data_IF_331554156735
#
_entry.id   IF_331554156735
#
_cell.length_a   1.000
_cell.length_b   1.000
_cell.length_c   1.000
_cell.angle_alpha   90.00
_cell.angle_beta   90.00
_cell.angle_gamma   90.00
#
_symmetry.space_group_name_H-M   'P 1'
#
loop_
_entity.id
_entity.type
_entity.pdbx_description
1 polymer ?
#
# COMPACT_ATOMS: atom_id res chain seq x y z
N UNK A 1 -17.83 18.19 18.77
CA UNK A 1 -17.47 16.70 19.05
C UNK A 1 -15.77 16.99 19.12
N UNK A 2 -15.61 17.96 17.93
CA UNK A 2 -14.14 18.30 17.32
C UNK A 2 -13.40 18.50 18.72
N UNK A 3 -13.65 19.10 19.94
CA UNK A 3 -12.92 19.72 20.66
C UNK A 3 -12.34 18.63 21.86
N UNK A 4 -13.00 17.49 21.32
CA UNK A 4 -12.32 16.20 22.24
C UNK A 4 -11.19 15.14 21.23
N UNK A 5 -10.68 16.47 19.86
CA UNK A 5 -9.45 15.51 19.32
C UNK A 5 -8.44 16.74 19.86
N UNK A 6 -7.23 15.26 20.35
CA UNK A 6 -5.92 15.75 21.40
C UNK A 6 -5.05 15.55 20.33
N UNK A 7 -4.97 14.87 19.13
CA UNK A 7 -3.77 14.05 18.37
C UNK A 7 -4.53 14.34 17.30
N UNK A 8 -3.43 14.73 16.37
CA UNK A 8 -3.66 14.22 14.52
C UNK A 8 -2.55 13.86 14.13
N UNK A 9 -2.82 12.59 13.23
CA UNK A 9 -1.60 12.06 12.20
C UNK A 9 -1.44 12.14 11.19
N UNK A 10 -0.65 12.55 10.33
CA UNK A 10 -1.01 12.76 9.11
C UNK A 10 -0.15 12.03 8.22
N UNK A 11 -0.63 11.32 7.52
CA UNK A 11 -0.35 10.28 6.25
C UNK A 11 0.14 10.82 4.41
N UNK A 12 0.97 11.23 4.50
CA UNK A 12 1.02 12.38 3.29
C UNK A 12 1.92 11.81 2.22
N UNK A 13 1.92 11.89 1.07
CA UNK A 13 2.80 11.28 -0.27
C UNK A 13 2.65 12.49 -1.35
N UNK A 14 2.16 13.82 -0.64
CA UNK A 14 1.76 14.80 -1.71
C UNK A 14 2.65 16.04 -0.87
N UNK A 15 3.92 16.54 -1.11
CA UNK A 15 4.65 17.52 0.14
C UNK A 15 4.47 18.51 -0.48
N UNK A 16 3.74 19.35 -1.39
CA UNK A 16 3.40 20.55 -1.65
C UNK A 16 2.00 20.96 -0.75
N UNK A 17 1.31 19.82 -0.83
CA UNK A 17 -0.04 20.20 0.24
C UNK A 17 -0.10 20.45 2.02
N UNK A 18 1.35 19.83 2.46
CA UNK A 18 1.93 19.03 4.03
C UNK A 18 1.93 20.56 4.65
N UNK A 19 2.38 22.02 3.84
CA UNK A 19 2.31 23.04 4.37
C UNK A 19 1.01 23.84 4.81
N UNK A 20 -0.03 23.85 3.87
CA UNK A 20 -1.14 24.09 4.00
C UNK A 20 -1.93 23.25 4.67
N UNK A 21 -2.45 21.99 4.94
CA UNK A 21 -3.15 21.47 5.62
C UNK A 21 -2.29 21.46 7.23
N UNK A 22 -1.15 21.58 7.52
CA UNK A 22 -0.33 21.48 8.71
C UNK A 22 -1.38 23.29 9.59
N UNK A 23 -0.80 24.37 8.18
CA UNK A 23 -1.70 25.34 8.67
C UNK A 23 -3.32 25.20 8.99
N UNK A 24 -3.79 24.50 8.26
CA UNK A 24 -5.33 24.39 9.00
C UNK A 24 -5.14 24.00 9.99
N UNK A 25 -4.88 22.59 10.20
CA UNK A 25 -4.52 21.84 11.43
C UNK A 25 -4.42 22.24 12.86
N UNK A 26 -3.70 23.26 12.57
CA UNK A 26 -2.68 24.10 13.57
C UNK A 26 -4.02 25.39 14.20
N UNK A 27 -4.61 26.02 12.99
CA UNK A 27 -5.50 27.03 13.13
C UNK A 27 -6.66 26.70 13.61
N UNK A 28 -7.77 25.93 13.21
CA UNK A 28 -8.74 24.83 13.68
C UNK A 28 -8.85 24.01 15.02
N UNK A 29 -7.66 23.52 14.76
CA UNK A 29 -7.74 22.07 16.13
C UNK A 29 -7.03 22.69 17.42
N UNK A 30 -5.89 23.93 16.60
CA UNK A 30 -4.71 24.16 17.74
C UNK A 30 -3.80 22.69 18.16
N UNK A 31 -3.83 21.52 17.39
CA UNK A 31 -2.73 20.70 17.43
C UNK A 31 -2.04 20.71 16.12
N UNK A 32 -0.48 20.72 16.33
CA UNK A 32 0.49 20.04 15.79
C UNK A 32 0.50 18.81 14.58
N UNK A 33 0.04 18.69 13.99
CA UNK A 33 -0.21 17.40 13.69
C UNK A 33 1.49 16.72 13.49
N UNK A 34 1.19 15.29 13.69
CA UNK A 34 2.53 14.23 13.61
C UNK A 34 2.41 13.66 12.36
N UNK A 35 3.24 13.99 11.33
CA UNK A 35 3.17 13.95 9.90
C UNK A 35 4.30 12.14 10.34
N UNK A 36 4.05 10.63 8.99
CA UNK A 36 4.42 9.89 9.08
C UNK A 36 5.43 10.30 7.87
N UNK A 37 6.90 10.14 8.79
CA UNK A 37 7.97 9.87 7.83
C UNK A 37 8.80 9.28 8.46
N UNK A 38 10.25 9.22 7.43
CA UNK A 38 11.50 8.72 8.16
C UNK A 38 11.86 9.41 9.11
N UNK A 39 12.40 8.86 10.54
CA UNK A 39 13.34 10.10 11.57
C UNK A 39 12.30 10.04 13.19
N UNK A 40 10.85 9.63 12.75
CA UNK A 40 9.83 10.15 13.76
C UNK A 40 10.18 8.41 14.21
N UNK A 41 9.22 8.03 15.62
CA UNK A 41 9.17 6.81 16.06
C UNK A 41 8.28 5.74 15.61
N UNK A 42 8.87 5.00 14.79
CA UNK A 42 8.12 4.43 14.25
C UNK A 42 7.51 2.74 14.47
N UNK A 43 8.56 2.15 15.46
CA UNK A 43 8.70 0.84 16.13
C UNK A 43 9.88 0.36 14.83
N UNK A 44 10.10 0.39 13.48
CA UNK A 44 10.80 -0.07 12.04
C UNK A 44 11.62 0.11 12.36
N UNK A 45 12.80 -1.25 11.93
CA UNK A 45 14.19 -1.12 11.51
C UNK A 45 14.24 -0.79 10.11
N UNK A 46 14.27 0.34 9.64
CA UNK A 46 14.68 0.84 8.15
C UNK A 46 15.66 0.44 7.40
N UNK A 47 15.48 -0.72 7.01
CA UNK A 47 16.67 -1.57 6.32
C UNK A 47 17.04 -0.80 4.81
N UNK A 48 17.04 0.36 4.37
CA UNK A 48 16.32 1.36 3.41
C UNK A 48 17.57 1.74 2.61
N UNK A 49 18.48 2.19 1.76
CA UNK A 49 19.71 2.79 1.58
C UNK A 49 19.51 4.31 2.09
N UNK A 50 18.38 4.66 1.40
CA UNK A 50 17.79 5.93 2.17
C UNK A 50 16.38 5.94 2.24
N UNK A 51 16.26 5.99 4.06
CA UNK A 51 14.92 5.73 4.64
C UNK A 51 14.45 6.96 4.38
N UNK A 52 14.64 8.06 4.07
CA UNK A 52 13.79 9.46 3.53
C UNK A 52 13.31 9.25 2.25
N UNK A 53 13.19 8.36 1.59
CA UNK A 53 12.92 7.86 -0.19
C UNK A 53 11.62 7.38 -0.13
N UNK A 54 11.22 6.04 1.34
CA UNK A 54 10.03 5.66 1.88
C UNK A 54 8.82 6.40 1.81
N UNK A 55 7.93 6.34 0.91
CA UNK A 55 6.78 7.25 1.14
C UNK A 55 5.89 6.73 2.64
N UNK A 56 5.35 7.82 3.02
CA UNK A 56 4.64 7.24 3.96
C UNK A 56 3.85 6.69 4.19
N UNK A 57 3.07 6.11 3.30
CA UNK A 57 1.75 5.36 3.28
C UNK A 57 2.62 4.13 3.31
N UNK A 58 3.94 3.65 2.69
CA UNK A 58 4.28 2.20 3.10
C UNK A 58 4.76 1.97 4.50
N UNK A 59 5.51 3.34 4.86
CA UNK A 59 6.01 3.17 6.61
C UNK A 59 4.83 3.11 6.82
N UNK A 60 4.02 3.49 7.03
CA UNK A 60 2.50 3.26 7.62
C UNK A 60 1.87 2.08 7.65
N UNK A 61 1.76 1.38 6.45
CA UNK A 61 1.48 0.09 6.05
C UNK A 61 2.05 -0.57 6.47
N UNK A 62 3.32 -0.47 6.84
CA UNK A 62 4.14 -1.20 7.58
C UNK A 62 4.38 -1.56 9.18
N UNK A 63 3.90 -0.30 9.69
CA UNK A 63 3.45 -0.31 11.13
C UNK A 63 2.62 -0.61 11.29
N UNK A 64 1.11 -0.52 10.67
CA UNK A 64 0.12 -1.03 11.11
C UNK A 64 0.15 -2.61 10.95
N UNK A 65 0.90 -3.31 9.68
CA UNK A 65 0.86 -4.78 9.51
C UNK A 65 1.44 -5.29 10.79
N UNK A 66 2.52 -4.60 11.07
CA UNK A 66 3.34 -4.93 12.39
C UNK A 66 2.79 -4.82 13.95
N UNK A 67 1.61 -4.32 14.13
CA UNK A 67 1.04 -3.83 15.09
C UNK A 67 -0.02 -5.06 15.03
N UNK A 68 -0.75 -5.50 13.59
CA UNK A 68 -1.70 -6.42 13.97
C UNK A 68 -1.59 -7.39 13.92
N UNK A 69 -0.03 -8.22 12.91
CA UNK A 69 0.02 -9.37 13.27
C UNK A 69 1.95 -9.49 13.31
N UNK A 70 2.01 -9.52 15.07
CA UNK A 70 3.40 -9.14 15.50
C UNK A 70 3.81 -10.88 15.33
N UNK A 71 5.20 -10.98 15.59
CA UNK A 71 6.21 -11.61 15.19
C UNK A 71 5.88 -12.84 14.50
N UNK A 72 5.60 -12.03 12.93
CA UNK A 72 5.17 -12.55 11.52
C UNK A 72 6.33 -12.06 10.25
N UNK A 73 6.81 -13.06 9.67
CA UNK A 73 7.11 -12.25 8.13
C UNK A 73 5.89 -11.87 7.78
N UNK A 74 6.12 -10.43 7.08
CA UNK A 74 5.01 -9.93 6.45
C UNK A 74 5.18 -9.68 4.49
N UNK A 75 4.69 -9.60 3.56
CA UNK A 75 4.63 -9.32 2.88
C UNK A 75 3.23 -8.54 2.65
N UNK A 76 3.41 -7.06 2.33
CA UNK A 76 2.28 -6.03 2.65
C UNK A 76 2.23 -5.74 1.01
N UNK A 77 1.04 -6.17 0.68
CA UNK A 77 0.45 -5.69 -0.81
C UNK A 77 -0.60 -4.61 -0.58
N UNK A 78 -0.06 -3.15 -1.07
CA UNK A 78 -1.10 -2.11 -0.97
C UNK A 78 -1.72 -1.81 -2.28
N UNK A 79 -2.71 -1.82 -3.09
CA UNK A 79 -2.97 -1.81 -4.52
C UNK A 79 -3.96 -0.63 -4.46
N UNK A 80 -3.13 0.31 -4.42
CA UNK A 80 -3.90 2.18 -4.31
C UNK A 80 -3.57 2.62 -6.25
N UNK A 81 -3.40 3.70 -5.89
CA UNK A 81 -2.42 4.58 -7.17
C UNK A 81 -1.74 4.01 -8.04
N UNK A 82 -0.32 3.63 -6.66
CA UNK A 82 0.10 2.68 -7.31
C UNK A 82 0.01 1.37 -6.46
N UNK A 83 0.42 0.25 -7.26
CA UNK A 83 0.40 -1.29 -6.57
C UNK A 83 1.67 -1.05 -5.41
N UNK A 84 1.81 -1.10 -4.25
CA UNK A 84 3.45 -2.10 -3.40
C UNK A 84 3.51 -3.00 -2.64
N UNK A 85 4.10 -3.54 -3.21
CA UNK A 85 4.63 -4.86 -1.89
C UNK A 85 5.80 -4.96 -1.35
N UNK A 86 5.68 -4.64 -0.14
CA UNK A 86 6.57 -4.14 0.90
C UNK A 86 7.03 -5.76 1.91
N UNK A 87 8.16 -6.07 2.54
CA UNK A 87 8.95 -6.80 2.80
C UNK A 87 8.99 -6.51 3.98
N UNK A 88 8.71 -6.88 5.30
CA UNK A 88 8.66 -7.04 6.55
C UNK A 88 9.30 -8.05 7.48
N UNK A 89 10.49 -8.27 8.18
CA UNK A 89 10.19 -8.91 9.37
C UNK A 89 10.13 -9.66 10.52
N UNK A 90 9.60 -10.62 10.99
CA UNK A 90 9.07 -10.67 12.46
C UNK A 90 10.29 -9.90 13.13
N UNK A 91 11.40 -9.64 12.90
CA UNK A 91 11.92 -8.16 13.87
C UNK A 91 11.48 -7.02 13.80
N UNK A 92 10.43 -6.90 12.47
CA UNK A 92 10.19 -4.97 12.30
C UNK A 92 11.30 -4.52 11.69
N UNK A 93 12.08 -5.56 11.06
CA UNK A 93 13.02 -4.84 9.65
C UNK A 93 12.24 -4.86 8.49
N UNK A 94 11.98 -3.36 8.36
CA UNK A 94 11.54 -2.80 6.42
C UNK A 94 12.84 -3.63 5.81
N UNK A 95 12.64 -3.96 4.67
CA UNK A 95 13.15 -4.55 3.93
C UNK A 95 13.14 -3.49 2.46
N UNK A 96 12.43 -2.99 2.24
CA UNK A 96 11.65 -2.71 0.69
C UNK A 96 10.89 -3.49 -0.24
N UNK A 97 11.38 -3.86 -1.03
CA UNK A 97 9.90 -4.16 -1.90
C UNK A 97 10.09 -4.09 -3.39
N UNK A 98 8.74 -3.93 -3.82
CA UNK A 98 8.19 -3.66 -5.84
C UNK A 98 7.37 -2.95 -5.34
N UNK A 99 7.46 -2.25 -6.81
CA UNK A 99 6.25 -0.93 -6.91
C UNK A 99 6.38 -1.23 -8.35
N UNK A 100 4.58 -1.18 -8.70
CA UNK A 100 3.94 -1.37 -10.08
C UNK A 100 3.16 -0.43 -10.05
N UNK A 101 3.15 0.28 -11.44
CA UNK A 101 1.79 0.76 -12.14
C UNK A 101 0.15 -0.05 -11.28
N UNK A 102 -0.33 0.97 -10.79
CA UNK A 102 -1.73 0.26 -9.77
C UNK A 102 -2.65 0.49 -11.12
N UNK A 103 -3.58 -0.20 -11.03
CA UNK A 103 -4.35 -0.97 -12.18
C UNK A 103 -5.67 0.71 -12.89
N UNK A 104 -5.76 1.52 -11.96
CA UNK A 104 -5.78 2.96 -12.81
C UNK A 104 -5.27 3.30 -13.76
N UNK A 105 -3.74 3.94 -12.79
CA UNK A 105 -2.44 4.10 -13.91
C UNK A 105 -2.66 3.11 -15.10
N UNK A 106 -2.20 1.64 -15.20
CA UNK A 106 -2.15 0.95 -16.27
C UNK A 106 -3.48 0.60 -17.08
N UNK A 107 -4.46 0.99 -16.87
CA UNK A 107 -6.04 1.23 -18.01
C UNK A 107 -5.45 2.76 -18.26
N UNK A 108 -5.47 3.91 -17.89
CA UNK A 108 -4.87 5.06 -17.96
C UNK A 108 -3.95 5.46 -19.58
N UNK A 109 -2.62 3.96 -19.10
CA UNK A 109 -1.81 4.42 -19.60
C UNK A 109 -1.88 3.30 -21.20
N UNK A 110 -2.55 2.81 -21.35
CA UNK A 110 -3.20 2.34 -22.59
C UNK A 110 -4.13 2.77 -23.13
N UNK A 111 -5.19 3.45 -22.89
CA UNK A 111 -6.21 4.52 -23.51
C UNK A 111 -5.36 5.53 -23.74
N UNK A 112 -4.57 6.18 -23.03
CA UNK A 112 -3.97 7.97 -23.54
C UNK A 112 -2.58 7.30 -24.00
N UNK A 113 -1.76 6.38 -24.38
CA UNK A 113 -0.70 5.80 -24.95
C UNK A 113 -1.07 5.42 -26.22
N UNK A 114 -2.25 5.06 -26.81
CA UNK A 114 -2.39 4.11 -27.99
C UNK A 114 -3.32 4.64 -28.41
N UNK A 115 -3.95 4.33 -30.01
CA UNK A 115 -4.72 5.54 -30.59
C UNK A 115 -5.85 4.94 -30.79
N UNK A 116 -5.97 3.84 -30.60
CA UNK A 116 -7.44 2.95 -30.36
C UNK A 116 -7.80 2.42 -29.77
N UNK A 117 -7.04 1.89 -28.12
CA UNK A 117 -7.59 1.33 -27.42
C UNK A 117 -8.67 2.68 -26.01
N UNK A 118 -9.47 1.78 -25.73
CA UNK A 118 -10.80 2.43 -25.22
C UNK A 118 -10.59 2.86 -23.35
N UNK A 119 -10.55 3.79 -22.50
CA UNK A 119 -11.24 3.30 -21.62
C UNK A 119 -11.78 2.56 -21.04
N UNK A 120 -11.32 1.76 -19.71
CA UNK A 120 -12.64 0.61 -19.79
C UNK A 120 -12.75 0.74 -18.11
N UNK A 121 -13.22 -0.01 -17.31
CA UNK A 121 -13.63 0.08 -15.91
C UNK A 121 -12.92 -1.10 -15.66
N UNK A 122 -12.46 -1.07 -14.49
CA UNK A 122 -11.38 -1.81 -13.77
C UNK A 122 -12.77 -2.92 -12.89
N UNK A 123 -12.69 -3.83 -13.68
CA UNK A 123 -13.27 -5.09 -12.67
C UNK A 123 -12.56 -6.78 -13.21
N UNK A 124 -13.28 -7.51 -11.94
CA UNK A 124 -12.98 -9.07 -12.75
C UNK A 124 -13.90 -9.31 -14.21
N UNK A 125 -12.93 -9.97 -14.39
CA UNK A 125 -13.61 -10.49 -16.17
C UNK A 125 -14.63 -11.94 -15.43
N UNK A 126 -15.40 -11.74 -16.77
CA UNK A 126 -16.20 -12.89 -16.34
C UNK A 126 -15.68 -14.09 -17.53
N UNK A 127 -14.94 -13.70 -18.44
CA UNK A 127 -14.12 -14.49 -19.38
C UNK A 127 -13.00 -14.33 -19.57
N UNK A 128 -11.73 -15.67 -19.47
CA UNK A 128 -10.75 -15.85 -19.06
C UNK A 128 -9.83 -15.30 -20.94
N UNK A 129 -10.50 -15.64 -21.58
CA UNK A 129 -10.23 -15.02 -22.92
C UNK A 129 -11.16 -14.29 -23.14
N UNK A 130 -10.79 -12.60 -23.89
CA UNK A 130 -11.49 -11.64 -24.01
C UNK A 130 -11.82 -11.82 -25.76
N UNK A 131 -12.91 -11.69 -26.07
CA UNK A 131 -13.67 -11.77 -27.40
C UNK A 131 -13.78 -10.27 -27.70
N UNK A 132 -13.54 -9.15 -27.56
CA UNK A 132 -13.51 -7.71 -27.54
C UNK A 132 -12.61 -6.78 -26.54
N UNK A 133 -11.83 -6.13 -27.52
CA UNK A 133 -10.89 -5.14 -26.84
C UNK A 133 -10.95 -4.81 -25.37
N UNK A 134 -12.49 -4.41 -25.18
CA UNK A 134 -12.72 -3.70 -23.40
C UNK A 134 -12.25 -4.93 -22.33
N UNK A 135 -12.73 -5.86 -23.14
CA UNK A 135 -12.52 -7.56 -22.77
C UNK A 135 -11.11 -7.52 -22.34
N UNK A 136 -10.59 -7.67 -23.53
CA UNK A 136 -8.79 -8.31 -23.43
C UNK A 136 -8.47 -6.97 -22.74
N UNK A 137 -8.55 -5.69 -22.83
CA UNK A 137 -8.02 -4.93 -21.68
C UNK A 137 -7.88 -5.39 -20.10
N UNK A 138 -9.70 -5.12 -19.81
CA UNK A 138 -9.62 -5.88 -18.62
C UNK A 138 -8.97 -7.46 -17.89
N UNK A 139 -8.83 -8.35 -18.92
CA UNK A 139 -8.53 -9.41 -18.91
C UNK A 139 -6.98 -9.32 -18.44
N UNK A 140 -6.20 -8.13 -19.04
CA UNK A 140 -4.38 -7.82 -19.29
C UNK A 140 -4.45 -7.45 -17.60
N UNK A 141 -5.29 -6.01 -17.11
CA UNK A 141 -5.14 -5.85 -16.37
C UNK A 141 -5.37 -6.57 -14.66
N UNK A 142 -6.58 -7.19 -14.92
CA UNK A 142 -6.70 -8.31 -13.77
C UNK A 142 -5.63 -9.44 -13.53
N UNK A 143 -5.97 -10.20 -14.71
CA UNK A 143 -4.93 -11.65 -15.11
C UNK A 143 -3.47 -10.95 -14.90
N UNK A 144 -3.06 -9.76 -15.37
CA UNK A 144 -1.62 -9.27 -15.56
C UNK A 144 -0.76 -9.00 -14.04
N UNK A 145 -1.90 -8.35 -13.57
CA UNK A 145 -1.41 -7.73 -12.06
C UNK A 145 -1.89 -9.08 -11.14
N UNK A 146 -2.44 -10.17 -11.36
CA UNK A 146 -2.89 -11.23 -10.30
C UNK A 146 -1.52 -11.91 -10.54
N UNK A 147 -0.76 -12.29 -11.94
CA UNK A 147 0.48 -13.04 -12.03
C UNK A 147 1.13 -12.13 -11.73
N UNK A 148 1.73 -10.75 -11.58
CA UNK A 148 2.82 -9.84 -11.18
C UNK A 148 2.78 -10.28 -9.59
N UNK A 149 1.73 -10.17 -9.08
CA UNK A 149 1.97 -10.37 -7.60
C UNK A 149 1.79 -11.78 -7.05
N UNK A 150 1.25 -12.58 -7.50
CA UNK A 150 1.67 -14.35 -7.41
C UNK A 150 3.28 -14.32 -7.42
N UNK A 151 3.83 -13.92 -8.95
CA UNK A 151 5.53 -13.90 -8.43
C UNK A 151 6.18 -13.13 -8.14
N UNK A 152 5.42 -11.66 -7.76
CA UNK A 152 6.92 -11.26 -6.65
C UNK A 152 6.42 -12.07 -5.36
N UNK A 153 5.16 -12.40 -4.67
CA UNK A 153 5.41 -12.99 -3.35
C UNK A 153 6.17 -14.06 -3.14
N UNK A 154 6.21 -15.15 -4.40
CA UNK A 154 6.75 -16.49 -4.62
C UNK A 154 8.70 -16.15 -4.37
N UNK A 155 8.74 -15.26 -5.19
CA UNK A 155 10.25 -14.62 -5.00
C UNK A 155 10.91 -13.96 -4.07
N UNK A 156 10.08 -12.88 -3.43
CA UNK A 156 10.40 -12.70 -2.08
C UNK A 156 10.05 -13.69 -0.97
N UNK A 157 9.16 -14.81 -0.82
CA UNK A 157 9.10 -16.03 0.14
C UNK A 157 10.44 -16.67 0.00
N UNK A 158 10.90 -16.80 -0.79
CA UNK A 158 12.01 -18.05 -1.26
C UNK A 158 13.32 -16.90 -1.36
N UNK A 159 13.53 -15.79 -1.86
CA UNK A 159 14.51 -15.37 -1.60
C UNK A 159 14.92 -13.90 -0.95
N UNK A 160 14.15 -14.00 0.10
CA UNK A 160 13.89 -12.80 0.88
C UNK A 160 13.95 -13.35 2.36
N UNK A 161 12.78 -14.50 2.62
CA UNK A 161 12.54 -15.06 4.12
C UNK A 161 12.78 -16.73 3.68
N UNK A 162 13.56 -17.14 2.69
CA UNK A 162 14.48 -18.16 2.83
C UNK A 162 13.29 -19.72 2.68
N UNK A 163 12.55 -19.52 2.60
CA UNK A 163 11.42 -20.59 2.39
C UNK A 163 10.01 -20.12 3.72
N UNK A 164 10.71 -19.17 5.00
CA UNK A 164 9.93 -18.89 6.13
C UNK A 164 8.99 -18.54 5.04
N UNK A 165 7.23 -19.00 5.05
CA UNK A 165 5.73 -18.62 4.88
C UNK A 165 5.59 -17.63 5.62
N UNK A 166 5.76 -16.01 4.70
CA UNK A 166 5.22 -14.98 5.39
C UNK A 166 3.49 -14.96 5.17
N UNK A 167 3.49 -14.17 5.89
CA UNK A 167 1.41 -13.71 5.85
C UNK A 167 1.68 -12.30 5.22
N UNK A 168 0.50 -12.69 3.97
CA UNK A 168 0.52 -11.81 3.01
C UNK A 168 -0.89 -11.13 3.16
N UNK A 169 -0.72 -9.76 3.54
CA UNK A 169 -1.62 -8.38 3.86
C UNK A 169 -1.62 -7.64 3.03
N UNK A 170 -3.13 -7.71 2.74
CA UNK A 170 -3.72 -6.92 0.91
C UNK A 170 -4.35 -5.82 1.65
N UNK A 171 -4.19 -4.79 1.49
CA UNK A 171 -5.03 -3.46 1.23
C UNK A 171 -4.83 -2.43 -0.10
N UNK A 172 -5.70 -1.22 0.27
CA UNK A 172 -5.84 -0.70 -1.11
C UNK A 172 -7.18 -1.06 -1.94
N UNK A 173 -7.80 0.33 -2.24
CA UNK A 173 -9.05 0.07 -2.91
C UNK A 173 -9.33 -0.87 -3.84
N UNK A 174 -8.05 -1.15 -4.86
CA UNK A 174 -8.72 -2.54 -5.44
C UNK A 174 -7.83 -3.81 -4.90
N UNK A 175 -7.68 -4.19 -3.64
CA UNK A 175 -7.16 -5.34 -3.13
C UNK A 175 -8.35 -6.23 -3.21
N UNK A 176 -9.61 -6.07 -3.04
CA UNK A 176 -11.02 -7.46 -2.86
C UNK A 176 -11.41 -7.51 -4.17
N UNK A 177 -10.84 -6.82 -5.33
CA UNK A 177 -10.87 -7.41 -7.01
C UNK A 177 -10.70 -8.74 -6.90
N UNK A 178 -9.52 -9.44 -6.00
CA UNK A 178 -8.72 -10.18 -5.92
C UNK A 178 -8.48 -11.12 -5.11
N UNK A 179 -9.88 -11.32 -4.43
CA UNK A 179 -9.89 -12.58 -3.25
C UNK A 179 -10.12 -13.70 -3.38
N UNK A 180 -11.11 -13.98 -4.87
CA UNK A 180 -10.91 -14.80 -5.33
C UNK A 180 -9.52 -16.11 -5.82
N UNK A 181 -8.45 -15.04 -6.16
CA UNK A 181 -7.25 -15.32 -6.78
C UNK A 181 -6.44 -16.43 -5.20
N UNK A 182 -7.06 -15.90 -4.08
CA UNK A 182 -6.49 -16.40 -2.69
C UNK A 182 -4.77 -16.50 -2.69
N UNK A 183 -4.52 -15.01 -3.14
CA UNK A 183 -2.56 -14.72 -3.21
C UNK A 183 -2.77 -14.07 -1.73
N UNK A 184 -3.46 -13.37 -1.00
CA UNK A 184 -3.31 -13.10 0.03
C UNK A 184 -4.07 -13.65 1.64
N UNK A 185 -3.40 -13.75 2.41
CA UNK A 185 -3.75 -14.24 4.13
C UNK A 185 -5.13 -13.57 4.34
N UNK A 186 -4.90 -11.88 4.56
CA UNK A 186 -5.46 -11.17 5.64
C UNK A 186 -6.22 -9.74 4.58
N UNK A 187 -6.95 -9.18 4.82
CA UNK A 187 -7.48 -8.03 4.10
C UNK A 187 -7.44 -7.13 5.07
N UNK A 188 -7.01 -6.33 5.11
CA UNK A 188 -6.86 -5.15 5.95
C UNK A 188 -7.14 -3.91 5.20
N UNK A 189 -7.94 -3.30 4.99
CA UNK A 189 -8.29 -1.51 4.62
C UNK A 189 -8.01 -0.88 4.95
N UNK A 190 -8.11 -1.06 6.44
CA UNK A 190 -7.42 0.24 7.11
C UNK A 190 -6.53 0.30 7.74
N UNK A 191 -5.28 -0.60 7.07
CA UNK A 191 -4.31 -0.73 7.36
C UNK A 191 -2.97 0.47 7.55
N UNK A 192 -2.98 1.40 6.90
CA UNK A 192 -2.11 2.47 6.98
C UNK A 192 -2.94 3.23 8.22
N UNK A 193 -4.07 3.40 8.33
CA UNK A 193 -4.64 3.82 9.17
C UNK A 193 -4.57 3.35 10.60
N UNK A 194 -4.28 2.18 10.67
CA UNK A 194 -3.95 1.54 11.87
C UNK A 194 -2.38 2.07 12.34
N UNK A 195 -1.48 2.21 11.46
CA UNK A 195 -0.16 2.75 11.48
C UNK A 195 -0.33 4.00 11.85
N UNK A 196 -0.85 5.11 11.19
CA UNK A 196 -1.36 6.25 11.37
C UNK A 196 -1.64 6.59 13.15
N UNK A 197 -2.36 5.68 13.61
CA UNK A 197 -2.64 5.72 14.77
C UNK A 197 -1.57 5.23 15.83
N UNK A 198 -0.69 3.66 15.56
CA UNK A 198 0.08 3.82 16.20
C UNK A 198 0.88 4.34 15.78
N UNK A 199 1.74 5.52 15.23
CA UNK A 199 2.88 6.35 14.94
C UNK A 199 2.34 7.58 15.97
N UNK A 200 0.78 8.27 16.02
CA UNK A 200 0.64 8.83 17.16
C UNK A 200 0.76 8.20 18.45
N UNK A 201 0.57 7.17 18.84
CA UNK A 201 0.17 6.46 20.09
C UNK A 201 2.17 6.69 21.04
N UNK A 202 2.60 6.22 19.43
CA UNK A 202 4.67 6.43 19.64
C UNK A 202 5.37 7.77 19.76
N UNK A 203 5.25 8.73 19.44
CA UNK A 203 5.23 10.20 18.88
C UNK A 203 4.72 11.32 20.10
N UNK A 204 3.69 10.72 21.23
CA UNK A 204 3.24 11.88 21.54
C UNK A 204 3.75 12.32 23.30
#
# INVERSE_FOLDING_TARGET
EWQKIHKIGVCSVVPAINYSLSSAIAKYFKIEPIFIQAGIKTGLKLKYSNPKEIGADRIAGAMGATELFPEKNLIIIDMGTATTVDCVTKNKEYLGGAILPGLKISAEALASGTAKLPSVEIQKPEQICGSTTTEAIQNGLYFGNAGALKELTYIFTKNVFKDEKPLIVATGGFSRIFEDYRIFNEFCPELVLSGVKKAVEMNS
#
